data_IF_689757347363
#
_entry.id   IF_689757347363
#
_cell.length_a   1.000
_cell.length_b   1.000
_cell.length_c   1.000
_cell.angle_alpha   90.00
_cell.angle_beta   90.00
_cell.angle_gamma   90.00
#
_symmetry.space_group_name_H-M   'P 1'
#
loop_
_entity.id
_entity.type
_entity.pdbx_description
1 polymer ?
#
# COMPACT_ATOMS: atom_id res chain seq x y z
N UNK A 1 17.70 -50.52 41.97
CA UNK A 1 16.22 -49.57 41.18
C UNK A 1 16.98 -48.03 40.89
N UNK A 2 16.98 -48.16 39.58
CA UNK A 2 17.72 -46.69 38.97
C UNK A 2 16.77 -46.42 37.89
N UNK A 3 15.48 -46.01 38.11
CA UNK A 3 14.66 -45.58 36.71
C UNK A 3 15.46 -44.14 36.27
N UNK A 4 15.61 -44.31 34.59
CA UNK A 4 15.67 -43.49 33.94
C UNK A 4 14.52 -42.37 33.22
N UNK A 5 14.09 -41.56 34.05
CA UNK A 5 13.11 -40.97 32.94
C UNK A 5 13.42 -40.02 31.96
N UNK A 6 12.88 -40.49 31.02
CA UNK A 6 13.40 -39.58 29.36
C UNK A 6 12.61 -38.35 29.61
N UNK A 7 13.02 -37.13 29.48
CA UNK A 7 12.53 -36.09 29.54
C UNK A 7 12.24 -35.47 28.08
N UNK A 8 10.49 -35.46 27.59
CA UNK A 8 10.51 -35.12 26.74
C UNK A 8 10.19 -33.46 26.02
N UNK A 9 11.32 -32.96 25.72
CA UNK A 9 11.56 -31.52 25.18
C UNK A 9 10.47 -31.08 24.03
N UNK A 10 9.37 -30.33 24.38
CA UNK A 10 8.26 -29.63 23.40
C UNK A 10 8.84 -28.55 23.11
N UNK A 11 9.13 -28.34 21.57
CA UNK A 11 10.05 -27.19 21.08
C UNK A 11 8.63 -26.77 20.52
N UNK A 12 7.84 -25.35 21.49
CA UNK A 12 7.17 -24.44 20.90
C UNK A 12 7.73 -23.66 19.65
N UNK A 13 7.41 -24.02 18.35
CA UNK A 13 7.35 -23.42 17.42
C UNK A 13 6.74 -21.67 17.56
N UNK A 14 7.52 -20.86 17.80
CA UNK A 14 7.07 -19.40 17.70
C UNK A 14 7.52 -18.99 16.57
N UNK A 15 7.04 -19.27 15.36
CA UNK A 15 6.78 -18.42 14.10
C UNK A 15 6.50 -16.99 14.26
N UNK A 16 7.10 -16.28 14.53
CA UNK A 16 7.03 -14.85 14.50
C UNK A 16 6.82 -14.69 12.62
N UNK A 17 5.14 -14.18 12.30
CA UNK A 17 5.25 -14.27 11.13
C UNK A 17 5.85 -12.65 10.63
N UNK A 18 7.39 -12.98 9.89
CA UNK A 18 7.82 -12.21 9.20
C UNK A 18 7.63 -11.37 8.01
N UNK A 19 7.11 -9.82 7.69
CA UNK A 19 7.11 -9.29 7.01
C UNK A 19 8.16 -9.52 6.56
N UNK A 20 8.80 -9.44 5.06
CA UNK A 20 10.15 -8.80 4.65
C UNK A 20 10.39 -7.53 4.34
N UNK A 21 11.27 -6.95 5.65
CA UNK A 21 11.55 -5.74 5.05
C UNK A 21 12.75 -6.09 4.24
N UNK A 22 13.10 -5.89 3.19
CA UNK A 22 14.18 -5.39 2.39
C UNK A 22 14.32 -4.21 2.96
N UNK A 23 15.40 -4.57 4.04
CA UNK A 23 16.29 -3.15 4.74
C UNK A 23 17.45 -3.71 4.42
N UNK A 24 18.06 -2.47 2.80
CA UNK A 24 19.51 -2.41 3.51
C UNK A 24 19.76 -1.25 4.15
N UNK A 25 20.94 -2.04 5.00
CA UNK A 25 21.17 -0.78 6.45
C UNK A 25 21.43 0.15 5.93
N UNK A 26 20.64 0.78 6.14
CA UNK A 26 20.52 2.72 5.92
C UNK A 26 21.60 2.75 7.61
N UNK A 27 22.59 3.43 7.64
CA UNK A 27 22.99 3.95 8.61
C UNK A 27 22.91 5.70 9.11
N UNK A 28 21.20 5.76 8.66
CA UNK A 28 21.12 7.24 8.53
C UNK A 28 20.53 7.22 10.22
N UNK A 29 20.44 8.77 10.54
CA UNK A 29 19.21 8.94 11.56
C UNK A 29 17.86 8.65 10.67
N UNK A 30 17.56 8.30 12.19
CA UNK A 30 15.72 8.26 11.30
C UNK A 30 14.98 9.35 10.71
N UNK A 31 14.69 9.11 9.36
CA UNK A 31 14.29 9.68 8.84
C UNK A 31 12.63 10.20 9.73
N UNK A 32 12.59 11.06 10.56
CA UNK A 32 11.10 11.71 11.15
C UNK A 32 10.09 12.74 9.98
N UNK A 33 10.57 12.85 8.93
CA UNK A 33 9.94 13.48 7.83
C UNK A 33 8.92 12.34 6.92
N UNK A 34 9.37 10.93 7.19
CA UNK A 34 8.49 9.72 6.52
C UNK A 34 7.10 9.53 7.46
N UNK A 35 7.30 10.31 8.90
CA UNK A 35 6.04 9.91 9.78
C UNK A 35 4.93 10.91 9.65
N UNK A 36 3.71 10.06 9.42
CA UNK A 36 2.37 10.30 9.62
C UNK A 36 2.41 11.99 9.84
N UNK A 37 1.68 13.20 9.14
CA UNK A 37 1.49 14.17 9.68
C UNK A 37 0.14 14.15 10.68
N UNK A 38 -0.12 14.80 11.54
CA UNK A 38 -1.11 15.02 11.96
C UNK A 38 -2.01 15.94 10.87
N UNK A 39 -3.25 15.54 10.67
CA UNK A 39 -3.72 16.44 9.61
C UNK A 39 -5.56 16.67 10.24
N UNK A 40 -6.29 17.39 10.02
CA UNK A 40 -7.22 17.62 10.17
C UNK A 40 -8.55 17.20 9.36
N UNK A 41 -9.94 17.07 10.10
CA UNK A 41 -10.60 16.00 9.12
C UNK A 41 -10.96 17.40 7.67
N UNK A 42 -11.17 18.44 8.10
CA UNK A 42 -10.45 19.47 7.00
C UNK A 42 -9.51 19.37 5.89
N UNK A 43 -8.66 19.11 5.84
CA UNK A 43 -7.19 18.93 5.27
C UNK A 43 -7.45 17.52 4.56
N UNK A 44 -8.39 16.89 5.24
CA UNK A 44 -8.21 15.33 4.65
C UNK A 44 -9.13 15.05 3.81
N UNK A 45 -10.70 16.20 4.20
CA UNK A 45 -11.07 16.10 2.82
C UNK A 45 -10.77 16.92 1.37
N UNK A 46 -9.83 17.82 1.81
CA UNK A 46 -8.96 18.50 0.60
C UNK A 46 -7.87 17.03 -0.06
N UNK A 47 -7.41 17.08 0.73
CA UNK A 47 -6.26 15.44 0.06
C UNK A 47 -6.73 14.67 -0.51
N UNK A 48 -8.14 14.24 -0.19
CA UNK A 48 -9.25 13.20 -0.74
C UNK A 48 -9.36 13.68 -2.14
N UNK A 49 -9.88 14.83 -1.85
CA UNK A 49 -10.64 15.62 -3.50
C UNK A 49 -9.44 16.03 -4.29
N UNK A 50 -8.12 16.10 -3.81
CA UNK A 50 -7.10 16.56 -4.99
C UNK A 50 -6.92 15.05 -5.71
N UNK A 51 -6.77 13.65 -4.82
CA UNK A 51 -6.42 12.77 -5.26
C UNK A 51 -7.20 12.11 -5.90
N UNK A 52 -8.74 12.68 -5.88
CA UNK A 52 -9.71 12.15 -6.70
C UNK A 52 -9.38 12.91 -8.11
N UNK A 53 -9.16 13.90 -8.19
CA UNK A 53 -8.80 15.11 -9.10
C UNK A 53 -8.11 14.57 -10.17
N UNK A 54 -6.54 13.56 -9.38
CA UNK A 54 -5.52 13.12 -10.44
C UNK A 54 -5.98 11.04 -10.30
N UNK A 55 -7.12 10.96 -10.38
CA UNK A 55 -7.26 9.54 -10.26
C UNK A 55 -6.56 9.04 -11.30
N UNK A 56 -7.71 9.70 -12.82
CA UNK A 56 -7.33 9.26 -13.73
C UNK A 56 -6.03 9.08 -14.77
N UNK A 57 -5.37 10.66 -14.43
CA UNK A 57 -3.94 10.55 -14.74
C UNK A 57 -2.88 9.50 -13.90
N UNK A 58 -3.50 9.32 -12.75
CA UNK A 58 -2.65 8.31 -12.11
C UNK A 58 -2.86 7.06 -12.79
N UNK A 59 -4.06 7.01 -13.32
CA UNK A 59 -4.12 5.46 -13.78
C UNK A 59 -3.43 5.27 -15.24
N UNK A 60 -4.06 6.56 -15.67
CA UNK A 60 -2.74 6.59 -17.52
C UNK A 60 -1.46 6.15 -17.41
N UNK A 61 -0.87 7.06 -16.02
CA UNK A 61 0.55 6.77 -15.63
C UNK A 61 0.92 5.33 -15.25
N UNK A 62 0.43 4.91 -14.78
CA UNK A 62 0.22 3.42 -14.53
C UNK A 62 -0.01 2.40 -15.47
N UNK A 63 -0.56 2.81 -16.70
CA UNK A 63 -1.07 2.05 -17.73
C UNK A 63 -1.83 1.47 -17.43
N UNK A 64 -2.76 1.73 -16.95
CA UNK A 64 -4.16 0.48 -16.67
C UNK A 64 -5.18 0.33 -17.61
N UNK A 65 -6.00 -0.58 -17.69
CA UNK A 65 -6.70 -1.04 -19.59
C UNK A 65 -7.58 0.38 -19.13
N UNK A 66 -7.79 0.67 -20.41
CA UNK A 66 -8.86 1.55 -20.86
C UNK A 66 -10.13 1.36 -19.80
N UNK A 67 -10.72 0.28 -19.48
CA UNK A 67 -11.90 0.24 -18.66
C UNK A 67 -11.43 0.15 -17.13
N UNK A 68 -10.69 0.15 -16.27
CA UNK A 68 -9.77 -0.01 -15.50
C UNK A 68 -9.92 1.59 -14.89
N UNK A 69 -10.55 1.98 -13.69
CA UNK A 69 -10.46 2.82 -12.93
C UNK A 69 -10.74 3.17 -11.68
N UNK A 70 -9.46 4.23 -11.13
CA UNK A 70 -8.90 4.24 -10.25
C UNK A 70 -10.41 5.04 -8.80
N UNK A 71 -10.57 4.44 -7.65
CA UNK A 71 -11.54 5.26 -6.68
C UNK A 71 -10.53 5.37 -5.32
N UNK A 72 -10.84 6.49 -4.69
CA UNK A 72 -9.88 6.89 -4.02
C UNK A 72 -10.82 6.55 -2.41
N UNK A 73 -9.67 5.49 -1.57
CA UNK A 73 -10.53 5.44 -0.63
C UNK A 73 -9.73 5.96 0.83
N UNK A 74 -8.62 6.07 0.61
CA UNK A 74 -8.06 7.32 1.56
C UNK A 74 -6.93 7.64 1.42
N UNK A 75 -6.07 8.62 2.07
CA UNK A 75 -4.77 9.66 1.58
C UNK A 75 -4.21 9.45 3.23
N UNK A 76 -3.06 9.70 3.25
CA UNK A 76 -1.88 9.70 4.29
C UNK A 76 -0.98 10.47 3.91
N UNK A 77 -0.78 11.81 4.59
CA UNK A 77 -0.16 12.98 4.60
C UNK A 77 1.35 12.72 5.72
N UNK A 78 2.61 12.62 4.74
CA UNK A 78 3.42 12.07 5.62
C UNK A 78 4.03 14.11 6.12
N UNK A 79 4.67 14.15 7.14
CA UNK A 79 4.93 15.77 7.33
C UNK A 79 5.77 16.71 6.75
N UNK A 80 6.90 15.28 5.97
CA UNK A 80 7.88 16.19 4.76
C UNK A 80 7.15 16.32 3.84
N UNK A 81 5.42 16.40 3.84
CA UNK A 81 4.66 16.29 2.73
C UNK A 81 4.55 15.07 1.27
N UNK A 82 5.28 14.06 1.41
CA UNK A 82 4.72 13.16 0.84
C UNK A 82 3.40 12.39 0.78
N UNK A 83 2.93 11.63 0.27
CA UNK A 83 1.62 11.10 0.23
C UNK A 83 1.43 9.91 -0.28
N UNK A 84 0.74 9.04 0.50
CA UNK A 84 -0.03 7.66 0.25
C UNK A 84 -1.15 7.54 -0.18
N UNK A 85 -1.32 7.47 -1.06
CA UNK A 85 -2.80 7.31 -1.65
C UNK A 85 -3.56 5.59 -1.77
N UNK A 86 -4.29 5.49 -1.11
CA UNK A 86 -5.14 3.81 -1.49
C UNK A 86 -6.01 4.53 -2.50
N UNK A 87 -6.18 3.35 -3.68
CA UNK A 87 -7.05 3.48 -4.41
C UNK A 87 -7.59 1.89 -4.68
N UNK A 88 -8.93 1.64 -4.62
CA UNK A 88 -9.31 0.87 -5.15
C UNK A 88 -9.66 1.16 -6.82
N UNK A 89 -9.36 -0.47 -7.29
CA UNK A 89 -9.10 -0.77 -8.90
C UNK A 89 -11.20 -0.85 -9.41
N UNK A 90 -11.42 -0.61 -10.54
CA UNK A 90 -12.97 -0.90 -10.92
C UNK A 90 -12.37 -1.43 -12.37
N UNK A 91 -13.32 -2.36 -12.86
CA UNK A 91 -13.11 -2.67 -14.01
C UNK A 91 -15.06 -2.78 -14.89
N UNK A 92 -14.78 -1.54 -15.64
CA UNK A 92 -15.97 -1.52 -16.34
C UNK A 92 -17.11 -1.05 -15.38
N UNK A 93 -16.58 -0.07 -14.18
CA UNK A 93 -17.60 -0.25 -13.05
C UNK A 93 -18.05 -1.03 -11.86
N UNK A 94 -17.27 -1.81 -12.03
CA UNK A 94 -17.21 -3.22 -10.75
C UNK A 94 -15.94 -2.95 -10.34
N UNK A 95 -16.15 -2.71 -8.54
CA UNK A 95 -15.33 -3.18 -7.75
C UNK A 95 -14.83 -4.56 -7.84
N UNK A 96 -12.58 -4.19 -8.31
CA UNK A 96 -12.00 -5.88 -8.61
C UNK A 96 -11.56 -6.00 -7.04
N UNK A 97 -11.79 -7.33 -7.06
CA UNK A 97 -11.50 -8.25 -5.43
C UNK A 97 -9.89 -7.74 -5.30
N UNK A 98 -9.15 -7.29 -4.26
CA UNK A 98 -7.68 -7.85 -4.50
C UNK A 98 -7.46 -6.85 -5.18
N UNK A 99 -8.36 -5.92 -5.78
CA UNK A 99 -7.69 -5.05 -6.83
C UNK A 99 -7.10 -3.59 -6.17
N UNK A 100 -6.81 -3.67 -5.34
CA UNK A 100 -6.16 -1.93 -4.62
C UNK A 100 -4.84 -1.94 -4.64
N UNK A 101 -4.51 -0.37 -4.99
CA UNK A 101 -3.27 -0.12 -5.06
C UNK A 101 -2.87 1.17 -4.26
N UNK A 102 -1.42 1.15 -3.88
CA UNK A 102 -1.30 2.04 -3.03
C UNK A 102 -0.27 3.22 -3.68
N UNK A 103 -0.56 3.94 -4.23
CA UNK A 103 0.22 4.72 -4.66
C UNK A 103 1.38 6.21 -3.77
N UNK A 104 2.15 5.87 -3.98
CA UNK A 104 3.56 6.64 -2.86
C UNK A 104 4.19 7.62 -4.16
N UNK A 105 3.70 9.19 -3.17
CA UNK A 105 3.83 10.48 -3.86
C UNK A 105 5.15 11.38 -3.16
N UNK A 106 6.03 11.81 -4.00
CA UNK A 106 6.93 12.41 -3.01
C UNK A 106 6.21 13.83 -3.21
N UNK A 107 6.49 14.52 -2.22
CA UNK A 107 6.13 16.34 -1.92
C UNK A 107 5.93 17.28 -2.89
N UNK A 108 6.26 17.03 -4.36
CA UNK A 108 6.43 17.57 -5.31
C UNK A 108 5.56 17.05 -6.22
N UNK A 109 4.68 16.09 -5.82
CA UNK A 109 4.01 15.22 -6.46
C UNK A 109 4.02 14.65 -7.39
N UNK A 110 5.60 13.77 -7.25
CA UNK A 110 5.92 12.77 -8.62
C UNK A 110 5.71 11.27 -8.11
N UNK A 111 5.24 10.29 -8.92
CA UNK A 111 4.83 8.98 -8.40
C UNK A 111 6.17 8.03 -8.03
N UNK A 112 6.56 8.13 -7.15
CA UNK A 112 7.70 7.58 -6.18
C UNK A 112 7.96 6.09 -6.64
N UNK A 113 6.81 5.06 -6.06
CA UNK A 113 6.37 3.82 -6.22
C UNK A 113 5.22 4.05 -5.70
N UNK A 114 4.60 2.26 -6.21
CA UNK A 114 3.47 1.75 -6.50
C UNK A 114 3.41 0.28 -5.45
N UNK A 115 2.03 -0.09 -4.66
CA UNK A 115 2.06 -1.17 -3.92
C UNK A 115 0.59 -1.92 -4.49
N UNK A 116 0.88 -2.78 -5.03
CA UNK A 116 -0.35 -3.37 -5.81
C UNK A 116 0.07 -5.13 -5.67
N UNK A 117 -1.34 -5.91 -5.70
CA UNK A 117 -1.58 -7.16 -5.33
C UNK A 117 -1.06 -7.96 -6.43
N UNK A 118 -1.85 -7.38 -7.69
CA UNK A 118 -1.59 -7.97 -8.90
C UNK A 118 -1.51 -6.98 -9.60
N UNK A 119 -0.11 -7.17 -10.49
CA UNK A 119 0.49 -5.98 -11.25
C UNK A 119 -0.08 -5.98 -13.03
N UNK A 120 -0.85 -7.45 -13.27
CA UNK A 120 -1.80 -7.92 -14.73
C UNK A 120 -2.82 -6.71 -15.19
N UNK A 121 -3.03 -6.18 -16.03
CA UNK A 121 -4.47 -5.71 -16.68
C UNK A 121 -5.17 -7.07 -16.76
N UNK A 122 -6.64 -6.21 -15.97
CA UNK A 122 -7.60 -7.39 -16.47
C UNK A 122 -8.35 -6.99 -17.56
N UNK A 123 -8.65 -8.52 -17.80
CA UNK A 123 -9.58 -8.51 -18.71
C UNK A 123 -10.49 -10.07 -18.37
N UNK A 124 -11.95 -9.57 -18.74
CA UNK A 124 -12.55 -10.68 -19.03
C UNK A 124 -13.33 -11.14 -20.11
N UNK A 125 -13.59 -12.47 -20.66
CA UNK A 125 -13.75 -13.21 -21.86
C UNK A 125 -15.41 -12.77 -22.06
N UNK A 126 -15.53 -11.88 -23.33
CA UNK A 126 -16.77 -11.61 -23.73
C UNK A 126 -17.47 -13.00 -24.20
N UNK A 127 -18.77 -13.73 -24.21
CA UNK A 127 -19.61 -14.27 -24.71
C UNK A 127 -20.09 -13.76 -25.87
#
# INVERSE_FOLDING_TARGET
MLAAAALVAVSVQTGTAGAQSDSAARDGKADTGALPAKVTPKERAGLLRTADARAEGTADTLKLGGKEKLKVRNVVKNRDGATHTRYERTYAGLPVLGGEIIVHRAPDGSIESTDRANPLDITVPTT
#
